data_IF_913488276865
#
_entry.id   IF_913488276865
#
_cell.length_a   1.000
_cell.length_b   1.000
_cell.length_c   1.000
_cell.angle_alpha   90.00
_cell.angle_beta   90.00
_cell.angle_gamma   90.00
#
_symmetry.space_group_name_H-M   'P 1'
#
loop_
_entity.id
_entity.type
_entity.pdbx_description
1 polymer ?
#
# COMPACT_ATOMS: atom_id res chain seq x y z
N UNK A 1 10.59 -2.74 25.11
CA UNK A 1 10.38 -1.96 23.42
C UNK A 1 9.74 -0.74 24.10
N UNK A 2 10.50 0.53 24.08
CA UNK A 2 10.48 1.82 23.88
C UNK A 2 9.11 2.03 23.13
N UNK A 3 7.54 2.52 23.95
CA UNK A 3 6.73 3.07 23.40
C UNK A 3 6.47 4.14 22.50
N UNK A 4 7.24 5.11 22.67
CA UNK A 4 7.54 6.09 22.22
C UNK A 4 8.52 6.31 20.63
N UNK A 5 8.80 5.00 20.46
CA UNK A 5 9.70 4.89 19.30
C UNK A 5 8.60 4.98 18.21
N UNK A 6 8.70 5.44 16.85
CA UNK A 6 8.10 5.53 15.64
C UNK A 6 8.23 4.15 15.06
N UNK A 7 6.84 4.05 14.45
CA UNK A 7 6.49 2.98 13.90
C UNK A 7 7.21 2.69 12.93
N UNK A 8 7.50 1.03 12.64
CA UNK A 8 8.52 0.61 11.89
C UNK A 8 8.76 1.07 10.11
N UNK A 9 7.26 1.13 9.79
CA UNK A 9 6.75 1.64 8.45
C UNK A 9 6.75 2.98 8.37
N UNK A 10 7.63 3.52 7.46
CA UNK A 10 7.50 4.69 7.23
C UNK A 10 7.29 4.95 5.72
N UNK A 11 6.37 6.17 5.47
CA UNK A 11 5.40 6.50 4.50
C UNK A 11 5.51 7.83 4.33
N UNK A 12 5.48 8.58 3.61
CA UNK A 12 5.17 9.84 2.38
C UNK A 12 5.27 10.05 1.41
N UNK A 13 4.94 11.22 0.65
CA UNK A 13 4.54 11.77 -0.35
C UNK A 13 4.62 12.96 -0.52
N UNK A 14 6.06 13.51 -0.92
CA UNK A 14 6.12 14.96 -1.85
C UNK A 14 5.20 15.33 -2.21
N UNK A 15 4.55 16.57 -1.13
CA UNK A 15 4.12 17.49 -2.01
C UNK A 15 4.21 18.35 -3.22
N UNK A 16 3.34 18.38 -4.69
CA UNK A 16 4.01 18.90 -5.89
C UNK A 16 3.96 20.35 -5.82
N UNK A 17 5.35 20.57 -6.00
CA UNK A 17 5.83 22.22 -6.34
C UNK A 17 5.41 22.84 -7.07
N UNK A 18 4.51 21.71 -8.09
CA UNK A 18 4.45 22.51 -9.68
C UNK A 18 3.01 22.53 -10.14
N UNK A 19 2.48 23.18 -10.60
CA UNK A 19 0.96 23.14 -11.27
C UNK A 19 0.49 21.42 -11.75
N UNK A 20 -0.59 20.88 -11.68
CA UNK A 20 -0.58 19.56 -12.02
C UNK A 20 -0.65 19.57 -13.03
N UNK A 21 -0.87 18.84 -14.39
CA UNK A 21 -1.59 19.03 -15.69
C UNK A 21 -3.09 18.76 -15.59
N UNK A 22 -3.80 19.42 -16.03
CA UNK A 22 -5.31 19.36 -16.12
C UNK A 22 -5.72 18.23 -17.55
N UNK A 23 -4.56 18.60 -18.29
CA UNK A 23 -5.32 17.33 -19.31
C UNK A 23 -5.09 15.98 -18.99
N UNK A 24 -3.73 15.73 -18.43
CA UNK A 24 -3.25 14.26 -17.79
C UNK A 24 -4.22 13.73 -16.94
N UNK A 25 -4.53 14.84 -15.79
CA UNK A 25 -5.77 14.98 -15.02
C UNK A 25 -7.09 14.34 -15.21
N UNK A 26 -7.25 15.17 -16.62
CA UNK A 26 -8.45 14.40 -17.08
C UNK A 26 -8.64 12.98 -17.59
N UNK A 27 -7.91 12.55 -18.27
CA UNK A 27 -7.57 11.56 -18.59
C UNK A 27 -6.85 10.07 -18.05
N UNK A 28 -6.52 10.78 -16.54
CA UNK A 28 -5.72 10.21 -16.01
C UNK A 28 -6.69 8.52 -15.75
N UNK A 29 -7.88 8.43 -15.16
CA UNK A 29 -8.72 7.22 -14.94
C UNK A 29 -8.16 5.98 -16.71
N UNK A 30 -7.94 6.88 -17.79
CA UNK A 30 -7.25 5.74 -19.13
C UNK A 30 -6.33 5.19 -19.12
N UNK A 31 -5.38 6.08 -18.55
CA UNK A 31 -3.97 6.57 -18.62
C UNK A 31 -3.27 5.55 -17.47
N UNK A 32 -4.09 4.97 -16.82
CA UNK A 32 -4.01 4.45 -15.30
C UNK A 32 -4.30 2.91 -16.09
N UNK A 33 -5.21 2.56 -16.89
CA UNK A 33 -5.48 0.98 -16.96
C UNK A 33 -4.17 0.18 -17.42
N UNK A 34 -3.55 0.44 -18.32
CA UNK A 34 -2.24 -0.46 -18.29
C UNK A 34 -1.74 -0.87 -17.15
N UNK A 35 -1.15 0.14 -16.21
CA UNK A 35 -0.54 -0.44 -15.04
C UNK A 35 -1.10 -0.82 -14.15
N UNK A 36 -2.61 -0.99 -14.12
CA UNK A 36 -3.56 -1.57 -13.12
C UNK A 36 -3.48 -2.45 -13.55
N UNK A 37 -3.31 -3.05 -14.86
CA UNK A 37 -3.83 -4.41 -15.20
C UNK A 37 -2.49 -5.09 -15.10
N UNK A 38 -1.39 -4.23 -15.08
CA UNK A 38 0.30 -4.97 -15.06
C UNK A 38 0.72 -5.12 -13.68
N UNK A 39 -0.18 -4.09 -12.33
CA UNK A 39 -0.08 -4.53 -11.12
C UNK A 39 -1.37 -5.71 -10.86
N UNK A 40 -2.47 -5.59 -11.14
CA UNK A 40 -3.53 -6.74 -10.73
C UNK A 40 -2.74 -8.29 -11.49
N UNK A 41 -2.01 -8.28 -12.10
CA UNK A 41 -1.38 -9.40 -12.56
C UNK A 41 -0.21 -10.14 -11.61
N UNK A 42 0.62 -9.06 -11.45
CA UNK A 42 1.85 -8.96 -10.33
C UNK A 42 1.01 -9.51 -9.06
N UNK A 43 0.65 -8.97 -8.37
CA UNK A 43 -0.03 -8.91 -6.87
C UNK A 43 -0.89 -11.01 -7.31
N UNK A 44 -2.04 -10.71 -8.37
CA UNK A 44 -2.50 -12.24 -8.56
C UNK A 44 -4.20 -11.66 -8.95
N UNK A 45 -4.57 -10.82 -9.53
CA UNK A 45 -5.64 -10.39 -9.63
C UNK A 45 -6.05 -11.83 -11.12
N UNK A 46 -5.57 -13.04 -10.59
CA UNK A 46 -6.30 -13.93 -12.18
C UNK A 46 -7.78 -14.16 -12.15
N UNK A 47 -8.22 -14.00 -13.46
CA UNK A 47 -9.39 -13.75 -13.68
C UNK A 47 -9.76 -15.15 -13.84
N UNK A 48 -10.22 -15.63 -12.52
CA UNK A 48 -10.32 -17.13 -12.50
C UNK A 48 -11.76 -17.32 -14.16
N UNK A 49 -11.50 -18.16 -15.44
CA UNK A 49 -12.75 -18.34 -15.87
C UNK A 49 -12.84 -19.25 -15.86
N UNK A 50 -14.34 -19.92 -14.86
CA UNK A 50 -15.10 -21.16 -14.60
C UNK A 50 -15.03 -20.90 -13.30
N UNK A 51 -16.12 -20.59 -12.68
CA UNK A 51 -16.60 -21.34 -11.18
C UNK A 51 -16.22 -20.60 -10.21
N UNK A 52 -16.01 -19.82 -9.06
CA UNK A 52 -15.79 -19.57 -7.84
C UNK A 52 -14.58 -18.12 -7.78
N UNK A 53 -15.82 -17.20 -7.71
CA UNK A 53 -15.38 -15.42 -7.43
C UNK A 53 -14.43 -15.63 -5.95
N UNK A 54 -14.45 -16.73 -4.99
CA UNK A 54 -13.84 -16.37 -3.55
C UNK A 54 -12.57 -16.88 -3.51
N UNK A 55 -12.24 -18.32 -5.05
CA UNK A 55 -10.57 -18.98 -5.21
C UNK A 55 -9.52 -18.07 -5.94
N UNK A 56 -10.16 -17.29 -6.75
CA UNK A 56 -9.07 -16.33 -7.38
C UNK A 56 -8.53 -15.43 -6.56
N UNK A 57 -9.00 -14.58 -5.79
CA UNK A 57 -8.75 -13.77 -4.93
C UNK A 57 -7.91 -14.63 -3.60
N UNK A 58 -8.03 -15.63 -3.18
CA UNK A 58 -7.37 -16.41 -1.95
C UNK A 58 -6.16 -16.44 -2.81
N UNK A 59 -6.36 -17.22 -4.12
CA UNK A 59 -5.10 -17.42 -4.37
C UNK A 59 -3.76 -16.58 -4.70
N UNK A 60 -4.26 -15.38 -5.39
CA UNK A 60 -2.94 -14.31 -5.15
C UNK A 60 -2.56 -13.75 -4.42
N UNK A 61 -3.47 -13.32 -3.25
CA UNK A 61 -2.80 -12.67 -1.84
C UNK A 61 -2.09 -14.12 -1.15
N UNK A 62 -2.28 -15.34 -1.58
CA UNK A 62 -2.34 -16.82 -0.89
C UNK A 62 -0.12 -17.01 -1.49
N UNK A 63 0.07 -16.39 -2.75
CA UNK A 63 1.06 -16.63 -3.01
C UNK A 63 2.34 -15.70 -2.84
N UNK A 64 1.76 -14.33 -2.20
CA UNK A 64 2.63 -13.62 -1.47
C UNK A 64 3.18 -13.60 0.21
N UNK A 65 1.68 -13.96 0.50
CA UNK A 65 1.47 -14.14 2.29
C UNK A 65 2.05 -15.13 2.39
N UNK A 66 1.81 -16.80 1.76
CA UNK A 66 1.84 -17.90 2.09
C UNK A 66 3.11 -18.42 2.32
N UNK A 67 4.29 -18.14 1.01
CA UNK A 67 5.52 -18.72 1.43
C UNK A 67 6.45 -17.81 2.76
N UNK A 68 6.14 -16.28 2.97
CA UNK A 68 6.55 -15.63 3.84
C UNK A 68 6.09 -16.57 5.56
N UNK A 69 4.92 -16.82 5.55
CA UNK A 69 4.23 -17.17 6.95
C UNK A 69 5.17 -19.06 7.02
N UNK A 70 4.71 -19.70 6.17
CA UNK A 70 5.88 -20.93 6.12
C UNK A 70 6.86 -20.52 6.70
N UNK A 71 7.61 -19.85 5.75
CA UNK A 71 9.18 -19.45 6.04
C UNK A 71 9.61 -19.20 7.27
N UNK A 72 8.57 -18.42 8.10
CA UNK A 72 8.64 -17.67 9.48
C UNK A 72 8.23 -18.83 10.13
N UNK A 73 6.87 -19.37 10.12
CA UNK A 73 6.13 -20.83 10.97
C UNK A 73 7.51 -21.64 11.10
N UNK A 74 7.94 -22.39 10.04
CA UNK A 74 8.61 -23.29 10.44
C UNK A 74 10.61 -23.27 9.89
N UNK A 75 10.93 -22.62 9.89
CA UNK A 75 12.33 -21.81 9.78
C UNK A 75 12.64 -20.65 10.59
N UNK A 76 11.88 -20.03 10.76
CA UNK A 76 12.05 -18.66 11.61
C UNK A 76 13.01 -17.82 10.63
N UNK A 77 13.02 -17.90 9.22
CA UNK A 77 13.79 -16.98 8.62
C UNK A 77 12.85 -16.55 7.29
N UNK A 78 13.79 -15.36 7.39
CA UNK A 78 12.51 -14.14 6.13
C UNK A 78 14.20 -14.00 5.15
N UNK A 79 13.86 -14.50 3.73
CA UNK A 79 14.96 -14.41 2.87
C UNK A 79 15.17 -13.05 2.13
N UNK A 80 16.47 -12.71 2.01
CA UNK A 80 16.56 -10.86 1.98
C UNK A 80 16.00 -10.27 0.85
N UNK A 81 16.11 -11.34 -0.61
CA UNK A 81 15.72 -11.62 -2.03
C UNK A 81 14.20 -11.32 -2.03
N UNK A 82 13.33 -11.97 -1.09
CA UNK A 82 12.40 -11.77 -0.95
C UNK A 82 11.49 -10.68 -0.43
N UNK A 83 12.60 -10.32 1.21
CA UNK A 83 11.55 -9.05 1.50
C UNK A 83 12.33 -8.20 0.36
N UNK A 84 13.09 -7.57 -0.23
CA UNK A 84 13.48 -6.81 -1.01
C UNK A 84 12.37 -6.82 -2.31
N UNK A 85 12.08 -7.53 -3.02
CA UNK A 85 11.41 -7.62 -4.00
C UNK A 85 9.96 -7.23 -3.37
N UNK A 86 9.36 -7.84 -2.26
CA UNK A 86 8.02 -7.42 -1.42
C UNK A 86 7.73 -5.74 -1.30
N UNK A 87 9.33 -5.32 -0.86
CA UNK A 87 9.70 -3.68 -0.66
C UNK A 87 9.26 -3.17 -1.85
N UNK A 88 9.73 -3.16 -3.05
CA UNK A 88 9.62 -2.74 -4.50
C UNK A 88 8.48 -3.26 -4.97
N UNK A 89 8.05 -3.86 -4.72
CA UNK A 89 6.21 -4.43 -5.26
C UNK A 89 5.51 -3.01 -3.94
N UNK A 90 5.33 -3.26 -3.30
CA UNK A 90 4.64 -2.26 -2.08
C UNK A 90 5.27 -0.60 -2.60
N UNK A 91 6.43 -0.75 -2.66
CA UNK A 91 6.99 0.75 -3.64
C UNK A 91 6.45 0.98 -5.07
N UNK A 92 5.89 0.25 -5.63
CA UNK A 92 5.36 0.43 -7.14
C UNK A 92 4.28 0.72 -6.87
N UNK A 93 3.30 -0.68 -5.97
CA UNK A 93 1.71 -0.26 -6.06
C UNK A 93 1.63 1.04 -5.49
N UNK A 94 2.40 1.41 -4.17
CA UNK A 94 1.95 2.48 -3.33
C UNK A 94 2.29 3.85 -4.57
N UNK A 95 3.08 4.11 -5.27
CA UNK A 95 3.34 4.84 -6.61
C UNK A 95 2.27 4.45 -7.64
N UNK A 96 1.62 3.52 -7.74
CA UNK A 96 0.23 3.36 -8.93
C UNK A 96 -0.87 4.09 -7.78
N UNK A 97 -1.37 4.24 -6.37
CA UNK A 97 -2.06 4.79 -5.62
C UNK A 97 -1.94 6.16 -5.30
N UNK A 98 -0.81 6.71 -5.72
CA UNK A 98 -0.62 8.44 -5.41
C UNK A 98 -0.76 8.92 -6.74
N UNK A 99 -0.51 7.88 -7.97
CA UNK A 99 -0.92 8.40 -9.49
C UNK A 99 -2.53 8.23 -9.69
N UNK A 100 -3.43 7.32 -9.24
CA UNK A 100 -4.33 7.46 -9.32
C UNK A 100 -5.01 8.06 -8.52
N UNK A 101 -4.92 8.72 -7.39
CA UNK A 101 -5.56 9.85 -6.42
C UNK A 101 -4.66 11.21 -6.85
N UNK A 102 -4.71 11.54 -7.85
CA UNK A 102 -4.13 12.48 -8.79
C UNK A 102 -3.08 13.66 -7.85
N UNK A 103 -2.35 12.97 -7.07
CA UNK A 103 -1.18 13.43 -5.93
C UNK A 103 0.06 13.46 -6.88
N UNK A 104 0.49 12.69 -8.03
CA UNK A 104 1.36 13.11 -8.90
C UNK A 104 1.65 12.88 -10.44
N UNK A 105 1.97 13.89 -11.06
CA UNK A 105 1.50 13.54 -12.18
C UNK A 105 2.81 13.13 -13.31
N UNK A 106 3.81 11.90 -12.49
CA UNK A 106 4.55 11.55 -13.31
C UNK A 106 3.94 9.63 -13.39
N UNK A 107 4.19 9.17 -15.16
CA UNK A 107 3.95 7.86 -14.60
C UNK A 107 3.85 7.15 -13.85
N UNK A 108 3.84 6.21 -12.76
CA UNK A 108 4.52 5.28 -12.23
C UNK A 108 5.43 4.49 -12.97
N UNK A 109 6.65 4.57 -12.24
CA UNK A 109 8.05 3.79 -13.02
C UNK A 109 7.91 2.93 -11.59
N UNK A 110 8.77 1.36 -12.06
CA UNK A 110 9.11 0.42 -11.43
C UNK A 110 10.63 0.60 -10.94
N UNK A 111 11.54 1.22 -10.99
CA UNK A 111 12.99 1.55 -10.65
C UNK A 111 13.37 2.79 -10.16
N UNK A 112 12.63 3.76 -10.93
CA UNK A 112 12.67 5.56 -10.89
C UNK A 112 12.58 6.03 -9.51
N UNK A 113 13.23 6.30 -8.61
CA UNK A 113 12.94 6.98 -7.33
C UNK A 113 11.75 8.38 -8.01
N UNK A 114 10.42 8.28 -6.86
CA UNK A 114 9.78 9.42 -7.41
C UNK A 114 9.51 9.72 -6.18
N UNK A 115 8.13 10.83 -6.28
CA UNK A 115 7.87 11.57 -4.78
C UNK A 115 7.23 10.23 -3.88
N UNK A 116 7.36 9.26 -4.00
CA UNK A 116 6.72 8.03 -2.98
C UNK A 116 8.08 7.55 -2.37
N UNK A 117 7.80 7.57 -0.92
CA UNK A 117 8.89 7.39 -0.08
C UNK A 117 8.37 6.25 1.09
N UNK A 118 8.51 5.06 0.49
CA UNK A 118 8.25 3.87 1.66
C UNK A 118 9.14 2.95 2.35
N UNK A 119 9.59 3.16 3.21
CA UNK A 119 10.64 2.04 4.02
C UNK A 119 10.08 1.20 5.41
N UNK A 120 10.81 0.40 5.53
CA UNK A 120 10.89 -0.31 6.65
C UNK A 120 11.95 -1.20 6.96
N UNK A 121 12.10 -1.60 8.23
CA UNK A 121 13.88 -2.43 8.31
C UNK A 121 13.74 -3.59 7.97
N UNK A 122 14.34 -4.05 7.73
CA UNK A 122 14.61 -5.70 7.60
C UNK A 122 14.51 -6.73 8.62
N UNK A 123 13.42 -6.96 8.84
CA UNK A 123 13.24 -7.65 10.22
C UNK A 123 14.10 -9.12 10.69
N UNK A 124 14.91 -9.16 11.73
CA UNK A 124 15.60 -10.73 12.15
C UNK A 124 14.45 -11.29 12.92
N UNK A 125 13.50 -12.56 11.63
CA UNK A 125 12.95 -13.38 11.90
C UNK A 125 12.74 -13.91 13.46
N UNK A 126 14.30 -14.54 13.60
CA UNK A 126 14.46 -15.03 15.07
C UNK A 126 14.21 -14.42 16.20
N UNK A 127 14.38 -13.23 15.83
CA UNK A 127 14.78 -12.01 17.36
C UNK A 127 13.82 -11.30 17.36
N UNK A 128 13.00 -11.26 15.90
CA UNK A 128 12.17 -10.10 15.87
C UNK A 128 10.28 -10.63 16.14
N UNK A 129 10.51 -11.69 15.30
CA UNK A 129 9.19 -11.84 14.50
C UNK A 129 8.98 -13.38 15.40
N UNK A 130 7.82 -13.22 16.14
CA UNK A 130 7.15 -14.62 17.02
C UNK A 130 6.78 -15.39 15.56
N UNK A 131 6.94 -16.60 16.35
CA UNK A 131 6.61 -17.76 15.00
C UNK A 131 5.52 -18.42 15.02
N UNK A 132 4.38 -18.10 15.70
CA UNK A 132 2.82 -18.34 15.56
C UNK A 132 2.04 -17.26 15.42
N UNK A 133 2.46 -15.85 15.32
CA UNK A 133 2.04 -15.02 15.01
C UNK A 133 0.64 -14.69 13.99
N UNK A 134 2.18 -14.91 12.87
CA UNK A 134 2.07 -14.70 11.11
C UNK A 134 0.45 -15.01 11.39
N UNK A 135 -0.36 -16.36 11.93
CA UNK A 135 -0.85 -17.36 11.73
C UNK A 135 -2.31 -16.28 12.01
N UNK A 136 -2.41 -15.23 13.38
CA UNK A 136 -3.32 -14.92 13.36
C UNK A 136 -3.47 -13.24 13.21
N UNK A 137 -2.99 -12.75 12.62
CA UNK A 137 -2.34 -11.66 12.33
C UNK A 137 -3.39 -11.36 11.21
N UNK A 138 -3.72 -11.72 10.31
CA UNK A 138 -4.77 -11.17 9.57
C UNK A 138 -6.62 -11.28 10.44
N UNK A 139 -6.59 -11.81 11.27
CA UNK A 139 -7.69 -11.93 12.03
C UNK A 139 -7.57 -10.52 13.21
N UNK A 140 -6.23 -10.26 13.62
CA UNK A 140 -6.12 -9.27 14.52
C UNK A 140 -6.35 -8.31 13.64
N UNK A 141 -5.86 -7.70 12.45
CA UNK A 141 -6.27 -7.05 11.54
C UNK A 141 -7.75 -6.57 10.75
N UNK A 142 -8.84 -7.23 11.29
CA UNK A 142 -10.09 -7.13 11.05
C UNK A 142 -10.44 -5.92 11.07
N UNK A 143 -10.42 -4.88 13.12
CA UNK A 143 -10.87 -4.33 13.09
C UNK A 143 -10.08 -2.58 12.21
N UNK A 144 -8.49 -3.01 11.53
CA UNK A 144 -8.08 -1.84 10.72
C UNK A 144 -9.13 -1.69 9.63
N UNK A 145 -9.22 -3.28 9.11
CA UNK A 145 -10.03 -3.01 7.67
C UNK A 145 -11.54 -2.56 7.77
N UNK A 146 -11.99 -2.65 8.75
CA UNK A 146 -13.48 -2.24 8.73
C UNK A 146 -13.02 -0.51 8.75
N UNK A 147 -12.17 -0.29 9.31
CA UNK A 147 -11.73 1.48 9.42
C UNK A 147 -11.38 1.82 7.81
N UNK A 148 -10.15 1.03 7.84
CA UNK A 148 -10.23 1.35 6.16
C UNK A 148 -10.99 1.47 4.89
N UNK A 149 -11.94 0.51 5.02
CA UNK A 149 -12.90 0.56 4.46
C UNK A 149 -14.04 2.16 4.12
N UNK A 150 -14.02 2.51 5.54
CA UNK A 150 -14.75 3.71 5.66
C UNK A 150 -13.77 5.01 5.19
N UNK A 151 -12.70 4.71 5.38
CA UNK A 151 -11.59 5.60 4.98
C UNK A 151 -11.26 5.41 2.99
N UNK A 152 -11.34 4.32 2.49
CA UNK A 152 -11.25 4.47 1.24
C UNK A 152 -12.70 5.24 0.30
N UNK A 153 -13.70 5.11 1.18
CA UNK A 153 -15.08 5.52 0.35
C UNK A 153 -14.75 7.05 1.21
N UNK A 154 -14.06 7.41 1.74
CA UNK A 154 -14.12 9.57 2.30
C UNK A 154 -13.09 9.46 1.15
N UNK A 155 -11.97 8.81 1.23
CA UNK A 155 -10.93 9.09 -0.33
C UNK A 155 -11.39 8.68 -1.15
N UNK A 156 -12.15 8.45 -1.99
CA UNK A 156 -13.03 8.05 -2.92
C UNK A 156 -13.44 9.99 -3.26
N UNK A 157 -14.20 9.90 -2.36
CA UNK A 157 -15.15 11.58 -2.80
C UNK A 157 -14.29 12.28 -2.71
N UNK A 158 -12.90 12.38 -1.62
CA UNK A 158 -11.78 13.38 -1.75
C UNK A 158 -11.47 13.46 -2.92
N UNK A 159 -10.70 12.53 -3.87
CA UNK A 159 -10.22 12.66 -5.13
C UNK A 159 -11.18 13.03 -5.77
N UNK A 160 -12.44 12.81 -5.90
CA UNK A 160 -13.56 13.19 -7.01
C UNK A 160 -13.56 15.08 -6.93
N UNK A 161 -13.82 15.37 -5.64
CA UNK A 161 -13.42 16.81 -5.30
C UNK A 161 -12.24 17.35 -5.74
N UNK A 162 -10.85 16.48 -5.85
CA UNK A 162 -9.51 17.03 -5.73
C UNK A 162 -9.61 17.58 -7.52
N UNK A 163 -10.03 16.07 -8.03
CA UNK A 163 -10.56 16.14 -9.19
C UNK A 163 -10.94 17.31 -10.10
N UNK A 164 -12.27 17.85 -9.34
CA UNK A 164 -12.36 19.09 -9.78
C UNK A 164 -11.86 20.51 -9.40
N UNK A 165 -11.32 20.55 -8.56
CA UNK A 165 -10.17 21.53 -7.96
C UNK A 165 -9.09 21.47 -8.66
N UNK A 166 -8.21 20.42 -8.89
CA UNK A 166 -7.23 20.52 -9.84
C UNK A 166 -7.53 20.79 -11.22
N UNK A 167 -8.48 21.16 -12.09
CA UNK A 167 -9.17 20.64 -13.37
C UNK A 167 -9.04 22.43 -13.49
N UNK A 168 -9.62 23.08 -12.72
CA UNK A 168 -10.21 24.56 -12.48
C UNK A 168 -8.41 25.41 -12.10
N UNK A 169 -8.11 24.84 -11.17
CA UNK A 169 -7.35 25.66 -10.13
C UNK A 169 -5.42 25.00 -10.88
N UNK A 170 -5.11 23.83 -11.19
CA UNK A 170 -4.10 23.30 -11.57
C UNK A 170 -3.52 22.77 -9.93
N UNK A 171 -4.38 23.38 -8.96
CA UNK A 171 -3.17 22.47 -7.73
C UNK A 171 -4.52 21.72 -6.92
N UNK A 172 -3.54 21.08 -6.62
CA UNK A 172 -3.95 20.10 -5.02
C UNK A 172 -4.52 20.92 -3.74
N UNK A 173 -5.73 20.56 -3.35
CA UNK A 173 -5.62 21.12 -2.22
C UNK A 173 -4.69 20.67 -0.92
N UNK A 174 -4.01 21.31 -0.14
CA UNK A 174 -3.13 20.64 0.74
C UNK A 174 -4.15 19.63 2.11
N UNK A 175 -5.07 20.01 2.65
CA UNK A 175 -5.51 19.13 3.50
C UNK A 175 -6.60 17.71 2.88
N UNK A 176 -6.63 17.75 1.46
CA UNK A 176 -7.02 16.94 1.04
C UNK A 176 -6.00 15.74 0.88
N UNK A 177 -4.96 16.78 0.09
CA UNK A 177 -3.36 15.85 0.00
C UNK A 177 -3.12 15.27 1.68
N UNK A 178 -2.90 15.28 2.80
CA UNK A 178 -2.49 15.44 3.87
C UNK A 178 -3.12 14.05 4.29
N UNK A 179 -4.73 14.29 3.81
CA UNK A 179 -5.49 13.29 3.87
C UNK A 179 -5.21 11.66 3.83
N UNK A 180 -5.31 11.69 2.30
CA UNK A 180 -4.61 10.66 1.32
C UNK A 180 -3.14 9.89 1.99
N UNK A 181 -2.05 11.10 1.96
CA UNK A 181 -1.17 10.29 2.54
C UNK A 181 -1.69 9.74 3.82
N UNK A 182 -2.46 10.24 4.88
CA UNK A 182 -2.82 9.33 6.01
C UNK A 182 -3.14 8.36 5.91
N UNK A 183 -4.45 8.32 4.88
CA UNK A 183 -4.72 6.82 4.34
C UNK A 183 -4.01 6.08 3.91
N UNK A 184 -2.91 6.20 3.19
CA UNK A 184 -1.74 5.66 2.51
C UNK A 184 -0.77 4.93 3.42
N UNK A 185 -0.34 6.07 4.37
CA UNK A 185 0.31 5.19 5.42
C UNK A 185 -0.19 4.45 6.26
N UNK A 186 -1.70 4.39 6.67
CA UNK A 186 -2.32 3.89 7.42
C UNK A 186 -2.54 2.56 6.98
N UNK A 187 -2.80 2.26 5.43
CA UNK A 187 -2.90 1.22 4.77
C UNK A 187 -1.72 0.09 4.82
N UNK A 188 -0.40 1.09 4.37
CA UNK A 188 0.98 0.19 4.24
C UNK A 188 1.10 -0.09 5.69
N UNK A 189 0.87 0.49 6.87
CA UNK A 189 1.33 -0.13 7.96
C UNK A 189 0.20 -1.08 8.37
N UNK A 190 -0.48 -1.88 7.39
CA UNK A 190 -1.74 -2.79 8.05
C UNK A 190 -1.06 -4.04 6.57
N UNK A 191 -0.93 -3.75 5.84
CA UNK A 191 -0.25 -4.31 4.89
C UNK A 191 1.17 -4.93 5.27
N UNK A 192 2.23 -4.51 5.70
CA UNK A 192 3.43 -4.79 6.55
C UNK A 192 3.45 -5.74 7.64
N UNK A 193 2.58 -5.23 8.50
CA UNK A 193 1.93 -6.27 9.28
C UNK A 193 0.86 -7.27 9.24
N UNK A 194 0.15 -7.24 8.16
CA UNK A 194 -0.77 -8.45 8.15
C UNK A 194 -0.47 -9.49 7.32
N UNK A 195 -0.01 -8.76 5.95
CA UNK A 195 0.26 -9.47 4.66
C UNK A 195 1.82 -9.93 4.08
N UNK A 196 2.74 -8.62 4.72
CA UNK A 196 4.25 -8.70 4.23
C UNK A 196 4.95 -9.02 5.08
N UNK A 197 4.37 -9.53 6.76
CA UNK A 197 4.78 -9.83 8.16
C UNK A 197 6.19 -9.50 8.53
N UNK A 198 6.50 -8.00 8.05
CA UNK A 198 7.57 -7.58 8.43
C UNK A 198 7.63 -7.23 10.40
N UNK A 199 6.84 -7.15 11.05
CA UNK A 199 6.96 -6.64 12.11
C UNK A 199 5.91 -7.38 12.64
N UNK A 200 5.82 -7.52 14.23
CA UNK A 200 4.94 -8.02 15.04
C UNK A 200 4.03 -6.89 16.11
N UNK A 201 4.69 -5.46 15.49
CA UNK A 201 4.00 -4.42 16.26
C UNK A 201 2.64 -3.92 15.55
N UNK A 202 1.74 -4.24 16.55
CA UNK A 202 0.39 -3.72 15.99
C UNK A 202 0.10 -2.15 15.53
N UNK A 203 -0.12 -2.14 14.49
CA UNK A 203 -0.54 -0.66 13.40
C UNK A 203 -1.11 0.17 14.75
N UNK A 204 -0.86 1.35 14.59
CA UNK A 204 -1.80 2.04 15.66
C UNK A 204 -2.79 2.68 14.69
N UNK A 205 -4.07 3.19 15.06
CA UNK A 205 -5.36 3.64 15.11
C UNK A 205 -5.19 5.43 14.71
N UNK A 206 -4.14 5.75 13.90
CA UNK A 206 -3.51 7.17 13.14
C UNK A 206 -3.73 7.15 11.89
N UNK A 207 -3.79 8.73 11.30
CA UNK A 207 -3.47 8.91 10.11
C UNK A 207 -2.06 9.44 10.29
N UNK A 208 -1.52 9.82 11.36
CA UNK A 208 -0.27 10.77 11.59
C UNK A 208 0.99 9.92 11.85
N UNK A 209 1.81 10.41 11.01
CA UNK A 209 3.11 9.79 11.11
C UNK A 209 3.78 8.89 12.82
#
# INVERSE_FOLDING_TARGET
MNPDAPYPVQYAVDYPDRPLNRLSTFFRLFMVIPIAIVLALIEGGGYAYGGGRAAGAVGAAGLIVLPTLLLIVFRQKYPRWWFDWNLELMRFSARVGVYLSLMEDRYPSTDEHQAVHLEFPYPEARTELNRWLPLVKWLLAIPHYVVLFFLYIAAFFVVIAAWFVILFTGRFPRGMFDFLVGVGRWTNRVIAYAHVLVTDRYPPFRLAP
#
